data_IF_416129135031
#
_entry.id   IF_416129135031
#
_cell.length_a   1.000
_cell.length_b   1.000
_cell.length_c   1.000
_cell.angle_alpha   90.00
_cell.angle_beta   90.00
_cell.angle_gamma   90.00
#
_symmetry.space_group_name_H-M   'P 1'
#
loop_
_entity.id
_entity.type
_entity.pdbx_description
1 polymer ?
#
# COMPACT_ATOMS: atom_id res chain seq x y z
N UNK A 1 -19.68 -14.18 48.77
CA UNK A 1 -19.72 -13.08 49.34
C UNK A 1 -18.32 -13.60 49.96
N UNK A 2 -17.05 -13.02 49.86
CA UNK A 2 -16.81 -11.55 49.16
C UNK A 2 -16.28 -11.50 47.89
N UNK A 3 -16.46 -10.54 46.90
CA UNK A 3 -15.48 -11.05 45.16
C UNK A 3 -14.88 -9.49 45.74
N UNK A 4 -13.67 -8.92 46.00
CA UNK A 4 -12.71 -8.17 46.14
C UNK A 4 -11.79 -7.97 44.31
N UNK A 5 -12.09 -6.91 43.85
CA UNK A 5 -12.24 -6.54 42.46
C UNK A 5 -10.42 -5.66 42.84
N UNK A 6 -10.11 -5.84 42.52
CA UNK A 6 -8.66 -4.66 42.34
C UNK A 6 -8.51 -4.75 40.79
N UNK A 7 -9.58 -3.66 40.13
CA UNK A 7 -8.73 -2.93 38.96
C UNK A 7 -7.77 -2.69 38.96
N UNK A 8 -6.16 -3.05 38.70
CA UNK A 8 -5.06 -2.30 38.36
C UNK A 8 -5.63 -1.27 37.34
N UNK A 9 -5.31 -0.01 37.20
CA UNK A 9 -5.31 1.17 36.36
C UNK A 9 -3.58 0.22 36.04
N UNK A 10 -3.70 -0.27 35.09
CA UNK A 10 -2.70 -0.13 34.46
C UNK A 10 -2.82 1.13 33.28
N UNK A 11 -1.72 2.04 33.61
CA UNK A 11 -1.53 3.40 32.44
C UNK A 11 -0.42 2.62 31.60
N UNK A 12 -1.00 2.07 30.29
CA UNK A 12 0.13 1.73 29.57
C UNK A 12 0.30 2.65 28.61
N UNK A 13 1.48 3.37 29.27
CA UNK A 13 2.71 4.44 28.09
C UNK A 13 3.06 3.86 27.47
N UNK A 14 2.83 3.62 26.24
CA UNK A 14 3.28 2.96 24.79
C UNK A 14 4.11 4.27 24.25
N UNK A 15 5.59 4.13 24.44
CA UNK A 15 6.57 4.77 23.97
C UNK A 15 7.10 4.15 22.59
N UNK A 16 6.40 4.41 21.45
CA UNK A 16 7.03 4.47 20.18
C UNK A 16 7.90 5.12 19.87
N UNK A 17 9.03 4.46 20.14
CA UNK A 17 10.34 5.28 19.70
C UNK A 17 10.44 4.74 18.14
N UNK A 18 9.70 5.52 17.16
CA UNK A 18 10.09 5.28 15.91
C UNK A 18 11.75 6.17 16.01
N UNK A 19 12.98 5.73 15.98
CA UNK A 19 14.37 5.57 15.47
C UNK A 19 14.04 6.70 13.68
N UNK A 20 14.07 8.47 13.89
CA UNK A 20 14.42 8.54 12.94
C UNK A 20 16.15 8.42 12.36
N UNK A 21 16.13 7.37 11.50
CA UNK A 21 17.50 7.57 10.66
C UNK A 21 17.41 8.54 9.67
N UNK A 22 18.01 10.18 10.73
CA UNK A 22 18.74 10.94 9.82
C UNK A 22 19.74 10.07 8.87
N UNK A 23 18.85 9.98 7.98
CA UNK A 23 19.85 9.53 6.54
C UNK A 23 20.93 10.77 6.35
N UNK A 24 22.14 11.02 6.31
CA UNK A 24 22.82 12.78 5.70
C UNK A 24 22.24 12.39 4.11
N UNK A 25 21.98 13.30 3.52
CA UNK A 25 21.30 13.70 2.31
C UNK A 25 23.18 13.00 1.18
N UNK A 26 22.63 11.76 1.05
CA UNK A 26 23.30 11.23 -0.49
C UNK A 26 22.32 11.33 -1.67
N UNK A 27 23.06 12.76 -2.60
CA UNK A 27 22.84 12.53 -3.71
C UNK A 27 23.32 11.82 -5.02
N UNK A 28 22.24 11.18 -5.60
CA UNK A 28 22.45 10.27 -6.65
C UNK A 28 22.84 11.13 -8.19
N UNK A 29 23.65 11.22 -8.54
CA UNK A 29 24.20 11.28 -10.14
C UNK A 29 24.29 10.11 -10.95
N UNK A 30 23.52 10.08 -12.11
CA UNK A 30 24.30 9.83 -13.55
C UNK A 30 24.62 9.92 -14.79
N UNK A 31 25.53 9.44 -15.12
CA UNK A 31 26.25 9.49 -16.50
C UNK A 31 25.49 8.95 -17.51
N UNK A 32 26.12 9.78 -18.61
CA UNK A 32 25.38 9.20 -19.78
C UNK A 32 26.11 7.99 -20.24
N UNK A 33 27.18 6.97 -19.97
CA UNK A 33 27.46 5.88 -19.89
C UNK A 33 26.03 5.01 -19.19
N UNK A 34 25.52 5.46 -18.27
CA UNK A 34 24.77 4.47 -17.78
C UNK A 34 25.24 4.65 -16.32
N UNK A 35 26.44 4.39 -15.76
CA UNK A 35 26.76 4.57 -14.56
C UNK A 35 26.35 5.31 -13.54
N UNK A 36 26.02 5.48 -12.08
CA UNK A 36 25.23 6.13 -10.97
C UNK A 36 26.10 6.20 -9.93
N UNK A 37 26.46 7.88 -9.61
CA UNK A 37 27.51 7.85 -8.61
C UNK A 37 26.77 8.63 -7.48
N UNK A 38 26.60 7.87 -6.35
CA UNK A 38 26.15 8.16 -5.11
C UNK A 38 27.33 8.77 -4.00
N UNK A 39 27.02 10.01 -3.53
CA UNK A 39 27.52 10.48 -2.40
C UNK A 39 26.86 11.98 -2.12
N UNK A 40 28.09 12.67 -0.99
CA UNK A 40 27.50 13.92 -0.33
C UNK A 40 28.05 15.11 -1.16
N UNK A 41 27.88 16.20 -1.56
CA UNK A 41 28.22 17.04 -2.28
C UNK A 41 29.16 17.81 -1.30
N UNK A 42 30.18 18.17 -1.88
CA UNK A 42 30.84 18.65 -1.24
C UNK A 42 31.27 20.27 -1.29
N UNK A 43 31.19 20.32 -2.95
CA UNK A 43 30.76 21.50 -4.06
C UNK A 43 30.40 21.30 -5.53
N UNK A 44 30.27 22.30 -5.70
CA UNK A 44 29.17 22.75 -7.12
C UNK A 44 29.92 23.86 -7.73
N UNK A 45 30.42 23.72 -9.14
CA UNK A 45 30.89 24.88 -10.04
C UNK A 45 29.90 24.87 -11.20
N UNK A 46 30.31 26.29 -12.05
CA UNK A 46 29.12 25.90 -13.37
C UNK A 46 29.51 24.92 -14.36
N UNK A 47 30.68 24.04 -14.28
CA UNK A 47 31.05 22.76 -15.05
C UNK A 47 30.79 21.98 -14.40
N UNK A 48 30.98 21.69 -12.97
CA UNK A 48 31.51 20.01 -12.04
C UNK A 48 31.02 20.39 -10.64
N UNK A 49 30.99 18.85 -10.48
CA UNK A 49 29.98 18.83 -9.06
C UNK A 49 30.96 17.96 -8.13
N UNK A 50 31.39 18.23 -7.22
CA UNK A 50 32.26 17.18 -6.37
C UNK A 50 31.12 16.69 -5.35
N UNK A 51 31.11 15.14 -5.38
CA UNK A 51 31.02 14.29 -4.13
C UNK A 51 31.84 13.61 -3.64
N UNK A 52 31.79 13.59 -2.29
CA UNK A 52 32.08 11.99 -1.60
C UNK A 52 31.47 10.85 -1.25
N UNK A 53 31.80 10.25 -2.30
CA UNK A 53 31.51 8.50 -2.27
C UNK A 53 32.04 7.79 -1.50
N UNK A 54 31.25 6.88 -0.97
CA UNK A 54 31.25 5.88 0.00
C UNK A 54 32.44 4.98 -0.21
N UNK A 55 32.52 4.55 -1.77
CA UNK A 55 33.40 3.86 -2.21
C UNK A 55 34.49 4.32 -2.77
N UNK A 56 34.05 5.54 -3.53
CA UNK A 56 35.35 5.37 -4.79
C UNK A 56 36.39 6.91 -3.70
N UNK A 57 35.89 7.52 -2.47
CA UNK A 57 36.59 8.45 -2.01
C UNK A 57 35.70 9.82 -2.72
N UNK A 58 36.45 11.28 -2.87
CA UNK A 58 35.96 12.35 -3.41
C UNK A 58 36.38 12.26 -5.11
N UNK A 59 34.80 12.54 -5.59
CA UNK A 59 35.02 11.94 -7.10
C UNK A 59 34.18 13.45 -7.57
N UNK A 60 34.80 14.19 -9.27
CA UNK A 60 34.47 15.21 -9.32
C UNK A 60 34.22 15.03 -10.78
N UNK A 61 32.52 14.98 -10.69
CA UNK A 61 31.52 14.79 -12.07
C UNK A 61 31.39 15.72 -12.96
N UNK A 62 31.69 16.40 -14.10
CA UNK A 62 31.49 16.59 -15.11
C UNK A 62 29.72 17.11 -15.63
N UNK A 63 29.10 18.46 -15.50
CA UNK A 63 27.53 18.53 -16.23
C UNK A 63 27.58 18.04 -16.99
N UNK A 64 28.78 17.95 -18.06
CA UNK A 64 28.22 17.53 -19.58
C UNK A 64 27.87 16.13 -20.00
N UNK A 65 28.33 15.33 -18.60
CA UNK A 65 28.50 13.96 -18.41
C UNK A 65 26.91 13.00 -18.14
N UNK A 66 25.98 14.30 -17.36
CA UNK A 66 24.85 14.09 -17.03
C UNK A 66 23.60 13.57 -17.91
N UNK A 67 22.92 12.40 -17.37
CA UNK A 67 21.70 12.57 -18.44
C UNK A 67 20.88 12.88 -18.11
N UNK A 68 20.76 14.19 -19.23
CA UNK A 68 19.89 14.71 -19.34
C UNK A 68 18.03 14.92 -19.88
N UNK A 69 17.27 14.82 -18.59
CA UNK A 69 15.83 14.34 -18.41
C UNK A 69 15.04 15.25 -19.22
N UNK A 70 13.85 14.51 -20.01
CA UNK A 70 12.70 15.78 -20.51
C UNK A 70 12.02 15.15 -19.62
N UNK A 71 11.18 16.26 -19.28
CA UNK A 71 9.69 16.20 -18.42
C UNK A 71 8.72 16.92 -19.08
N UNK A 72 7.48 16.68 -18.84
CA UNK A 72 6.51 17.39 -19.28
C UNK A 72 5.72 17.57 -17.60
N UNK A 73 5.19 18.89 -17.45
CA UNK A 73 4.78 19.32 -16.12
C UNK A 73 3.31 19.96 -16.62
N UNK A 74 2.36 19.58 -15.74
CA UNK A 74 0.94 20.28 -15.67
C UNK A 74 0.99 21.25 -14.72
N UNK A 75 0.77 22.38 -14.50
CA UNK A 75 0.77 23.47 -13.39
C UNK A 75 -0.93 22.93 -13.65
N UNK A 76 -1.25 23.93 -12.30
CA UNK A 76 -2.46 24.37 -11.51
C UNK A 76 -3.35 25.19 -12.29
N UNK A 77 -2.70 25.62 -12.95
CA UNK A 77 -3.34 27.15 -13.83
C UNK A 77 -4.14 26.11 -15.32
N UNK A 78 -3.50 24.69 -15.51
CA UNK A 78 -3.79 23.63 -16.77
C UNK A 78 -2.32 24.11 -17.60
N UNK A 79 -1.61 24.85 -17.56
CA UNK A 79 -0.75 25.09 -18.66
C UNK A 79 -0.07 23.78 -18.52
N UNK A 80 0.92 23.73 -19.59
CA UNK A 80 1.97 22.16 -20.04
C UNK A 80 3.38 23.22 -19.97
N UNK A 81 4.07 22.65 -19.26
CA UNK A 81 5.79 23.29 -19.51
C UNK A 81 6.49 21.71 -20.27
N UNK A 82 6.95 21.86 -21.20
CA UNK A 82 7.93 20.98 -21.76
C UNK A 82 9.18 21.04 -21.99
N UNK A 83 10.36 20.67 -21.20
CA UNK A 83 11.40 20.44 -21.61
C UNK A 83 12.85 19.98 -20.52
N UNK A 84 13.66 19.97 -20.79
CA UNK A 84 14.99 19.01 -19.66
C UNK A 84 15.32 19.81 -18.67
N UNK A 85 15.07 19.25 -17.24
CA UNK A 85 15.36 19.10 -16.00
C UNK A 85 16.89 20.06 -15.98
N UNK A 86 17.17 20.95 -15.54
CA UNK A 86 18.65 22.15 -15.63
C UNK A 86 19.23 21.63 -13.79
N UNK A 87 17.63 21.82 -12.89
CA UNK A 87 17.98 22.36 -11.27
C UNK A 87 16.72 21.59 -10.51
N UNK A 88 16.58 20.93 -9.69
CA UNK A 88 15.09 20.18 -8.93
C UNK A 88 15.81 20.40 -7.45
N UNK A 89 15.27 21.47 -6.78
CA UNK A 89 15.36 21.44 -5.26
C UNK A 89 13.61 21.64 -4.72
N UNK A 90 13.71 21.37 -3.78
CA UNK A 90 12.14 21.50 -2.58
C UNK A 90 11.27 22.42 -3.42
N UNK A 91 11.77 23.75 -3.56
CA UNK A 91 10.73 25.15 -3.75
C UNK A 91 10.71 25.09 -5.48
N UNK A 92 11.57 24.82 -6.34
CA UNK A 92 11.33 24.73 -7.98
C UNK A 92 12.07 23.91 -8.65
N UNK A 93 11.39 23.73 -9.81
CA UNK A 93 12.26 23.40 -11.21
C UNK A 93 12.28 24.25 -11.62
N UNK A 94 13.55 23.95 -12.13
CA UNK A 94 14.47 24.67 -13.32
C UNK A 94 14.48 23.67 -14.46
N UNK A 95 13.93 24.73 -15.75
CA UNK A 95 13.64 23.45 -17.08
C UNK A 95 14.18 24.47 -18.07
N UNK A 96 14.94 23.68 -19.17
CA UNK A 96 14.99 24.48 -20.37
C UNK A 96 14.02 23.97 -21.58
N UNK A 97 13.14 25.03 -21.50
CA UNK A 97 11.90 24.79 -22.52
C UNK A 97 12.34 24.96 -24.05
N UNK A 98 11.64 24.89 -24.71
CA UNK A 98 11.95 25.93 -26.05
C UNK A 98 11.69 26.95 -25.82
N UNK A 99 11.30 27.90 -25.08
CA UNK A 99 11.06 28.84 -24.84
C UNK A 99 11.85 29.66 -24.06
N UNK A 100 13.01 29.07 -23.44
CA UNK A 100 14.21 29.23 -22.37
C UNK A 100 14.06 28.54 -21.22
N UNK A 101 14.92 28.86 -20.35
CA UNK A 101 14.87 28.52 -18.92
C UNK A 101 13.58 29.06 -18.50
N UNK A 102 12.82 28.16 -18.00
CA UNK A 102 11.73 28.45 -17.01
C UNK A 102 11.94 27.47 -15.26
N UNK A 103 11.82 28.53 -14.64
CA UNK A 103 11.65 28.11 -13.47
C UNK A 103 10.32 27.71 -12.77
N UNK A 104 9.66 26.93 -12.30
CA UNK A 104 8.16 26.29 -12.44
C UNK A 104 8.45 25.75 -10.81
N UNK A 105 7.78 26.85 -9.83
CA UNK A 105 7.43 26.64 -8.46
C UNK A 105 6.13 25.29 -8.49
N UNK A 106 7.36 24.22 -7.15
CA UNK A 106 6.63 22.97 -6.71
C UNK A 106 5.19 23.02 -6.23
N UNK A 107 4.74 24.21 -5.67
CA UNK A 107 3.29 24.55 -5.43
C UNK A 107 2.89 24.85 -6.42
N UNK A 108 3.21 24.63 -7.78
CA UNK A 108 2.35 25.84 -8.90
C UNK A 108 2.24 24.35 -10.03
N UNK A 109 2.66 22.70 -9.43
CA UNK A 109 2.75 21.41 -10.07
C UNK A 109 1.70 20.84 -9.95
N UNK A 110 0.70 20.50 -10.64
CA UNK A 110 -0.37 19.61 -10.63
C UNK A 110 -0.05 17.88 -10.92
N UNK A 111 0.98 18.05 -12.26
CA UNK A 111 1.06 16.23 -12.02
C UNK A 111 2.91 16.54 -13.07
N UNK A 112 3.06 15.88 -12.85
CA UNK A 112 4.18 15.58 -13.86
C UNK A 112 4.54 14.52 -14.47
N UNK A 113 4.20 14.88 -15.86
CA UNK A 113 4.57 13.22 -16.61
C UNK A 113 5.75 13.20 -17.42
N UNK A 114 6.21 12.21 -17.03
CA UNK A 114 7.61 11.27 -17.98
C UNK A 114 7.62 11.67 -19.51
N UNK A 115 8.20 12.67 -20.23
CA UNK A 115 7.91 12.60 -21.27
C UNK A 115 8.46 11.39 -22.11
N UNK A 116 8.10 10.08 -22.51
CA UNK A 116 7.90 8.97 -22.74
C UNK A 116 8.33 9.51 -24.28
N UNK A 117 9.96 9.62 -24.33
CA UNK A 117 10.14 9.74 -26.21
C UNK A 117 9.65 8.12 -26.13
N UNK A 118 8.77 8.36 -26.94
CA UNK A 118 8.34 7.15 -27.94
C UNK A 118 8.98 7.06 -29.24
N UNK A 119 10.38 6.91 -28.71
CA UNK A 119 11.26 6.68 -30.33
C UNK A 119 10.31 6.09 -31.51
N UNK A 120 10.12 7.34 -32.26
CA UNK A 120 9.39 6.73 -33.32
C UNK A 120 9.56 5.40 -34.47
N UNK A 121 11.19 4.95 -33.97
CA UNK A 121 11.84 4.25 -34.78
C UNK A 121 12.35 3.00 -33.86
N UNK A 122 11.85 3.21 -32.53
CA UNK A 122 12.44 2.47 -31.91
C UNK A 122 11.67 0.28 -31.99
N UNK A 123 12.06 -0.06 -32.03
CA UNK A 123 11.88 -2.35 -32.67
C UNK A 123 10.58 -2.36 -31.72
N UNK A 124 9.46 -2.95 -32.57
CA UNK A 124 8.57 -3.39 -31.24
C UNK A 124 9.16 -5.00 -30.82
N UNK A 125 8.68 -4.54 -29.80
CA UNK A 125 8.74 -5.95 -29.06
C UNK A 125 7.54 -6.37 -28.15
N UNK A 126 7.54 -8.55 -28.77
CA UNK A 126 6.37 -8.91 -28.74
C UNK A 126 6.67 -9.42 -27.16
N UNK A 127 5.77 -8.75 -26.45
CA UNK A 127 5.48 -9.48 -24.99
C UNK A 127 4.15 -10.28 -25.14
N UNK A 128 4.56 -11.37 -24.06
CA UNK A 128 3.49 -12.29 -24.00
C UNK A 128 2.75 -12.06 -22.39
N UNK A 129 1.54 -11.69 -22.94
CA UNK A 129 0.47 -11.69 -21.68
C UNK A 129 -0.75 -13.01 -21.62
N UNK A 130 -1.09 -13.42 -20.91
CA UNK A 130 -2.15 -14.25 -20.44
C UNK A 130 -3.74 -14.37 -21.50
N UNK A 131 -3.39 -13.02 -22.55
CA UNK A 131 -4.21 -13.24 -23.79
C UNK A 131 -3.74 -13.26 -24.95
N UNK A 132 -2.38 -13.35 -24.97
CA UNK A 132 -1.81 -13.81 -25.99
C UNK A 132 -0.28 -12.77 -26.19
N UNK A 133 0.08 -12.32 -27.22
CA UNK A 133 1.58 -11.74 -27.92
C UNK A 133 1.29 -10.18 -28.06
N UNK A 134 1.36 -9.61 -27.41
CA UNK A 134 0.68 -7.81 -27.98
C UNK A 134 2.73 -7.28 -28.20
N UNK A 135 2.40 -6.18 -29.20
CA UNK A 135 3.52 -6.21 -29.70
C UNK A 135 3.68 -4.32 -29.46
N UNK A 136 4.77 -3.83 -28.87
CA UNK A 136 4.76 -2.63 -28.17
C UNK A 136 6.03 -1.94 -28.02
N UNK A 137 6.12 -1.19 -28.69
CA UNK A 137 7.17 0.03 -29.30
C UNK A 137 8.39 0.26 -27.76
N UNK A 138 9.33 -0.50 -27.72
CA UNK A 138 10.38 -0.43 -26.58
C UNK A 138 10.54 1.48 -26.05
N UNK A 139 9.64 1.59 -25.42
CA UNK A 139 9.78 3.32 -24.15
C UNK A 139 11.51 2.77 -23.50
N UNK A 140 12.18 3.69 -23.96
CA UNK A 140 13.53 3.96 -23.29
C UNK A 140 12.80 4.59 -21.81
N UNK A 141 12.56 3.78 -20.72
CA UNK A 141 12.03 3.78 -19.31
C UNK A 141 13.14 5.04 -18.51
N UNK A 142 12.28 5.77 -18.31
CA UNK A 142 13.13 6.85 -17.55
C UNK A 142 13.61 5.96 -16.49
N UNK A 143 14.84 5.92 -15.61
CA UNK A 143 15.11 5.52 -14.76
C UNK A 143 14.08 6.14 -13.42
N UNK A 144 13.49 7.56 -13.23
CA UNK A 144 13.66 8.36 -12.91
C UNK A 144 11.72 7.55 -12.45
N UNK A 145 11.17 7.97 -11.42
CA UNK A 145 9.52 7.41 -11.02
C UNK A 145 9.18 8.23 -10.13
N UNK A 146 7.75 8.84 -9.74
CA UNK A 146 7.05 9.42 -8.66
C UNK A 146 6.24 8.57 -8.07
N UNK A 147 5.85 7.86 -9.00
CA UNK A 147 4.54 6.81 -8.56
C UNK A 147 5.28 5.25 -8.74
N UNK A 148 5.04 4.02 -8.24
CA UNK A 148 4.99 2.80 -8.60
C UNK A 148 4.12 2.56 -9.45
N UNK A 149 4.15 1.42 -10.17
CA UNK A 149 3.29 0.75 -11.10
C UNK A 149 1.73 0.77 -10.91
N UNK A 150 1.59 0.34 -9.37
CA UNK A 150 0.56 0.21 -8.88
C UNK A 150 0.24 0.79 -7.54
N UNK A 151 -0.84 1.47 -7.17
CA UNK A 151 -1.15 2.25 -5.59
C UNK A 151 -2.10 0.86 -5.11
N UNK A 152 -1.86 0.30 -3.88
CA UNK A 152 -2.45 -0.72 -3.08
C UNK A 152 -3.57 0.06 -2.67
N UNK A 153 -4.22 -0.61 -3.08
CA UNK A 153 -5.81 -0.67 -2.85
C UNK A 153 -5.96 -0.93 -1.18
N UNK A 154 -5.34 -2.03 -0.82
CA UNK A 154 -5.08 -2.62 0.43
C UNK A 154 -3.85 -2.92 0.95
N UNK A 155 -3.60 -2.96 2.07
CA UNK A 155 -2.00 -3.52 2.90
C UNK A 155 -2.68 -5.17 3.48
N UNK A 156 -2.40 -6.12 3.23
CA UNK A 156 -2.39 -7.31 3.28
C UNK A 156 -4.02 -7.42 2.66
N UNK A 157 -4.95 -7.08 3.98
CA UNK A 157 -6.15 -7.34 3.91
C UNK A 157 -6.72 -5.82 4.26
N UNK A 158 -6.34 -5.17 5.10
CA UNK A 158 -6.43 -3.59 5.91
C UNK A 158 -6.77 -2.91 4.70
N UNK A 159 -7.99 -1.80 4.46
CA UNK A 159 -7.74 -0.96 3.28
C UNK A 159 -7.12 0.18 3.43
N UNK A 160 -6.76 0.79 2.66
CA UNK A 160 -5.95 1.88 2.42
C UNK A 160 -6.81 3.26 1.87
N UNK A 161 -7.02 4.58 1.63
CA UNK A 161 -7.35 5.40 1.10
C UNK A 161 -7.47 5.40 -0.52
N UNK A 162 -6.60 4.73 -1.03
CA UNK A 162 -6.98 4.52 -2.37
C UNK A 162 -7.91 3.80 -3.21
N UNK A 163 -8.64 4.02 -4.36
CA UNK A 163 -9.38 3.19 -5.31
C UNK A 163 -8.58 2.48 -6.22
N UNK A 164 -9.15 1.91 -7.02
CA UNK A 164 -8.64 1.34 -8.17
C UNK A 164 -8.89 2.29 -9.19
N UNK A 165 -8.20 3.14 -10.32
CA UNK A 165 -9.02 3.72 -11.37
C UNK A 165 -10.07 3.58 -12.20
N UNK A 166 -10.66 4.41 -12.46
CA UNK A 166 -11.74 4.62 -13.57
C UNK A 166 -11.71 3.11 -14.71
N UNK A 167 -12.61 2.26 -14.85
CA UNK A 167 -12.45 1.68 -16.29
C UNK A 167 -11.11 0.60 -16.07
N UNK A 168 -10.48 0.40 -14.80
CA UNK A 168 -9.09 -0.27 -14.75
C UNK A 168 -10.45 -1.57 -13.79
N UNK A 169 -9.30 -2.77 -14.64
CA UNK A 169 -9.98 -4.30 -13.63
C UNK A 169 -8.73 -4.77 -13.22
N UNK A 170 -8.79 -5.24 -11.83
CA UNK A 170 -7.57 -6.09 -11.18
C UNK A 170 -8.38 -7.25 -11.00
N UNK A 171 -7.23 -7.79 -11.49
CA UNK A 171 -7.38 -9.72 -11.28
C UNK A 171 -6.04 -10.11 -10.71
N UNK A 172 -6.48 -10.92 -9.55
CA UNK A 172 -5.44 -11.77 -8.73
C UNK A 172 -5.83 -13.19 -8.34
N UNK A 173 -4.79 -14.20 -8.13
CA UNK A 173 -5.36 -15.84 -7.94
C UNK A 173 -6.52 -16.02 -7.07
N UNK A 174 -6.68 -14.81 -6.15
CA UNK A 174 -8.05 -14.74 -5.00
C UNK A 174 -8.96 -13.68 -4.94
N UNK A 175 -9.15 -12.99 -5.70
CA UNK A 175 -9.87 -11.85 -6.16
C UNK A 175 -9.65 -10.78 -7.38
N UNK A 176 -10.53 -10.03 -7.71
CA UNK A 176 -10.87 -9.44 -8.20
C UNK A 176 -11.37 -7.88 -8.04
N UNK A 177 -11.38 -7.08 -9.00
CA UNK A 177 -11.66 -5.43 -8.58
C UNK A 177 -11.58 -4.90 -9.80
N UNK A 178 -12.69 -3.87 -9.36
CA UNK A 178 -13.14 -2.86 -10.68
C UNK A 178 -13.26 -1.85 -9.76
N UNK A 179 -12.82 -0.68 -10.54
CA UNK A 179 -13.08 0.98 -10.37
C UNK A 179 -14.36 1.32 -10.98
N UNK A 180 -15.06 1.40 -11.26
CA UNK A 180 -16.24 2.21 -11.53
C UNK A 180 -16.20 3.58 -12.02
N UNK A 181 -15.69 4.39 -10.88
CA UNK A 181 -14.71 5.92 -10.97
C UNK A 181 -13.53 6.12 -10.47
N UNK A 182 -12.78 7.38 -10.47
CA UNK A 182 -11.41 7.46 -9.61
C UNK A 182 -11.90 7.35 -8.38
N UNK A 183 -13.14 7.76 -7.61
CA UNK A 183 -13.54 7.48 -6.29
C UNK A 183 -14.06 6.23 -5.77
N UNK A 184 -15.03 5.12 -6.62
CA UNK A 184 -15.71 4.47 -6.25
C UNK A 184 -15.24 2.96 -7.27
N UNK A 185 -14.72 1.47 -5.91
CA UNK A 185 -14.44 0.20 -6.67
C UNK A 185 -15.32 -0.60 -6.09
N UNK A 186 -15.57 -1.63 -6.98
CA UNK A 186 -16.03 -2.82 -6.07
C UNK A 186 -14.54 -3.86 -6.38
N UNK A 187 -14.75 -4.82 -5.02
CA UNK A 187 -13.77 -6.27 -5.04
C UNK A 187 -14.68 -7.17 -4.33
N UNK A 188 -14.39 -8.54 -4.92
CA UNK A 188 -14.28 -9.98 -4.04
C UNK A 188 -13.34 -10.69 -4.67
N UNK A 189 -13.45 -11.58 -3.28
CA UNK A 189 -12.72 -12.70 -3.54
C UNK A 189 -13.50 -14.07 -4.18
N UNK A 190 -13.31 -14.06 -5.18
CA UNK A 190 -13.90 -15.21 -6.27
C UNK A 190 -13.36 -16.57 -5.76
N UNK A 191 -12.31 -16.74 -4.70
CA UNK A 191 -12.09 -18.07 -4.80
C UNK A 191 -13.07 -18.76 -3.72
N UNK A 192 -13.67 -17.67 -2.65
CA UNK A 192 -14.62 -18.01 -1.67
C UNK A 192 -15.92 -18.52 -2.64
N UNK A 193 -16.17 -17.98 -3.91
CA UNK A 193 -17.05 -18.49 -4.33
C UNK A 193 -17.64 -20.46 -4.59
N UNK A 194 -15.95 -21.15 -4.54
CA UNK A 194 -16.16 -22.46 -4.11
C UNK A 194 -16.78 -23.12 -2.84
N UNK A 195 -16.73 -22.41 -1.72
CA UNK A 195 -17.48 -22.58 -0.58
C UNK A 195 -18.94 -21.84 -0.68
N UNK A 196 -19.63 -21.46 -1.44
CA UNK A 196 -21.04 -20.38 -1.98
C UNK A 196 -21.01 -19.66 -1.03
N UNK A 197 -19.95 -18.62 -0.63
CA UNK A 197 -19.71 -17.13 -0.32
C UNK A 197 -19.35 -15.98 -1.32
N UNK A 198 -20.62 -15.62 -1.72
CA UNK A 198 -20.97 -14.52 -2.55
C UNK A 198 -20.47 -13.64 -1.53
N UNK A 199 -19.12 -13.07 -1.82
CA UNK A 199 -19.02 -11.61 -0.98
C UNK A 199 -18.64 -10.44 -2.32
N UNK A 200 -19.17 -9.51 -1.72
CA UNK A 200 -18.54 -7.93 -2.34
C UNK A 200 -18.30 -6.93 -1.25
N UNK A 201 -17.23 -6.14 -1.90
CA UNK A 201 -16.64 -5.06 -1.14
C UNK A 201 -16.65 -3.69 -1.83
N UNK A 202 -17.70 -3.16 -1.92
CA UNK A 202 -17.58 -1.99 -2.13
C UNK A 202 -17.05 -0.79 -1.38
N UNK A 203 -16.00 -0.29 -2.19
CA UNK A 203 -15.34 1.03 -1.29
C UNK A 203 -15.42 2.26 -2.18
N UNK A 204 -15.29 3.49 -1.38
CA UNK A 204 -15.37 4.30 -1.69
C UNK A 204 -14.10 5.67 -1.27
N UNK A 205 -13.58 6.34 -1.90
CA UNK A 205 -12.62 7.10 -1.54
C UNK A 205 -13.43 8.65 -1.24
N UNK A 206 -13.91 8.63 -0.47
CA UNK A 206 -14.92 9.97 0.00
C UNK A 206 -14.21 11.56 -0.02
N UNK A 207 -12.64 11.60 0.14
CA UNK A 207 -11.53 12.69 -0.20
C UNK A 207 -11.05 12.13 -0.69
N UNK A 208 -9.87 13.08 -1.33
CA UNK A 208 -8.25 13.44 -1.96
C UNK A 208 -7.97 14.34 -2.72
N UNK A 209 -6.78 14.74 -1.46
CA UNK A 209 -6.39 16.13 -1.99
C UNK A 209 -4.79 15.87 -1.43
N UNK A 210 -4.21 17.04 -1.80
CA UNK A 210 -2.39 17.14 -1.81
C UNK A 210 -1.84 16.83 -3.56
N UNK A 211 -0.51 17.55 -3.58
CA UNK A 211 0.32 17.46 -4.52
C UNK A 211 1.02 16.14 -5.00
N UNK A 212 1.64 16.74 -5.49
CA UNK A 212 2.87 15.85 -6.13
C UNK A 212 4.11 15.41 -4.92
N UNK A 213 4.21 16.31 -3.72
CA UNK A 213 4.75 15.78 -2.86
C UNK A 213 4.36 15.08 -1.53
N UNK A 214 3.18 15.37 -1.47
CA UNK A 214 2.22 14.87 -0.19
C UNK A 214 1.09 15.10 -1.12
N UNK A 215 0.29 13.73 -0.32
CA UNK A 215 -1.53 13.52 -0.48
C UNK A 215 -2.09 12.61 0.51
N UNK A 216 -3.03 13.11 1.12
CA UNK A 216 -3.98 12.06 1.77
C UNK A 216 -5.15 11.93 0.80
N UNK A 217 -5.73 10.41 1.43
CA UNK A 217 -6.90 10.20 1.13
C UNK A 217 -8.04 9.39 2.04
N UNK A 218 -8.85 9.88 1.63
CA UNK A 218 -9.85 8.53 3.06
C UNK A 218 -10.84 8.02 2.00
N UNK A 219 -11.17 7.01 2.47
CA UNK A 219 -11.95 5.91 1.95
C UNK A 219 -12.82 5.45 2.74
N UNK A 220 -13.93 4.59 2.88
CA UNK A 220 -15.36 4.16 3.84
C UNK A 220 -15.15 2.88 2.80
N UNK A 221 -16.08 1.97 3.42
CA UNK A 221 -16.17 0.90 2.26
C UNK A 221 -16.92 -0.49 3.56
N UNK A 222 -17.43 -1.28 2.93
CA UNK A 222 -18.29 -2.25 3.80
C UNK A 222 -17.76 -3.60 2.50
N UNK A 223 -17.53 -4.90 3.19
CA UNK A 223 -17.42 -6.23 2.84
C UNK A 223 -18.46 -7.00 3.12
N UNK A 224 -19.25 -7.24 2.23
CA UNK A 224 -20.66 -8.43 2.40
C UNK A 224 -20.32 -10.30 1.98
N UNK A 225 -20.29 -11.07 2.86
CA UNK A 225 -20.22 -12.08 3.10
C UNK A 225 -21.93 -13.14 3.12
N UNK A 226 -22.28 -13.74 1.80
CA UNK A 226 -23.69 -14.62 2.31
C UNK A 226 -23.78 -15.82 3.05
N UNK A 227 -22.16 -16.36 2.85
CA UNK A 227 -22.03 -17.19 4.14
C UNK A 227 -20.49 -17.14 4.36
N UNK A 228 -20.03 -18.19 5.27
CA UNK A 228 -18.77 -18.73 5.48
C UNK A 228 -18.68 -17.94 7.48
N UNK A 229 -17.82 -18.48 8.05
CA UNK A 229 -16.81 -17.53 9.35
C UNK A 229 -16.40 -16.34 9.29
N UNK A 230 -16.16 -15.55 9.49
CA UNK A 230 -15.14 -14.23 9.51
C UNK A 230 -14.22 -14.61 10.04
N UNK A 231 -12.77 -14.38 9.88
CA UNK A 231 -11.50 -14.63 10.25
C UNK A 231 -11.33 -13.96 11.98
N UNK A 232 -12.15 -14.38 12.61
CA UNK A 232 -12.26 -13.68 13.83
C UNK A 232 -12.52 -14.87 14.81
N UNK A 233 -12.31 -14.63 16.23
CA UNK A 233 -11.99 -15.92 17.30
C UNK A 233 -13.02 -15.13 18.62
N UNK A 234 -13.42 -15.97 19.26
CA UNK A 234 -13.89 -16.11 20.72
C UNK A 234 -13.45 -16.90 21.26
N UNK A 235 -13.03 -17.07 22.44
CA UNK A 235 -12.91 -17.61 23.53
C UNK A 235 -14.26 -18.23 24.15
N UNK A 236 -14.31 -19.88 24.02
CA UNK A 236 -15.61 -20.10 24.95
C UNK A 236 -15.05 -21.50 25.76
N UNK A 237 -15.39 -21.60 26.93
CA UNK A 237 -15.04 -22.17 27.91
C UNK A 237 -16.15 -23.68 27.75
N UNK A 238 -14.72 -25.15 27.89
CA UNK A 238 -15.49 -26.33 27.21
C UNK A 238 -15.32 -26.39 25.90
N UNK A 239 -14.71 -26.08 24.96
CA UNK A 239 -14.92 -25.47 23.34
C UNK A 239 -13.63 -26.79 23.02
N UNK A 240 -12.93 -27.31 23.63
CA UNK A 240 -12.54 -28.74 23.04
C UNK A 240 -12.38 -29.80 23.81
N UNK A 241 -12.75 -30.68 23.35
CA UNK A 241 -12.79 -32.01 24.09
C UNK A 241 -11.52 -33.01 23.66
N UNK A 242 -10.67 -33.52 25.06
CA UNK A 242 -9.18 -34.43 24.45
C UNK A 242 -9.80 -35.70 25.38
N UNK A 243 -9.26 -36.68 24.50
CA UNK A 243 -10.00 -37.83 24.92
C UNK A 243 -8.31 -38.74 25.64
N UNK A 244 -8.99 -39.00 26.86
CA UNK A 244 -8.33 -40.07 27.39
C UNK A 244 -8.36 -41.11 27.75
N UNK A 245 -7.82 -42.33 27.98
CA UNK A 245 -8.24 -43.11 28.05
C UNK A 245 -7.61 -43.63 29.93
N UNK A 246 -8.27 -43.17 30.51
CA UNK A 246 -8.21 -43.41 31.93
C UNK A 246 -8.55 -45.14 32.88
N UNK A 247 -7.37 -45.64 33.23
CA UNK A 247 -7.94 -47.27 33.67
C UNK A 247 -8.91 -48.02 32.64
N UNK A 248 -9.03 -48.02 30.96
CA UNK A 248 -9.76 -48.75 31.00
C UNK A 248 -11.33 -48.42 30.54
N UNK A 249 -11.75 -47.38 31.57
CA UNK A 249 -12.69 -46.33 31.20
C UNK A 249 -12.40 -44.95 29.90
N UNK A 250 -13.76 -44.46 29.21
CA UNK A 250 -13.21 -43.03 28.48
C UNK A 250 -13.88 -42.19 29.12
N UNK A 251 -12.21 -41.40 29.32
CA UNK A 251 -12.72 -39.96 29.98
C UNK A 251 -12.60 -38.88 28.90
N UNK A 252 -13.07 -38.06 29.02
CA UNK A 252 -13.38 -36.61 28.74
C UNK A 252 -12.83 -35.50 29.66
N UNK A 253 -12.26 -34.81 28.43
CA UNK A 253 -11.53 -33.47 29.24
C UNK A 253 -11.82 -32.05 28.75
N UNK A 254 -12.53 -31.38 29.01
CA UNK A 254 -12.69 -30.27 28.28
C UNK A 254 -12.21 -28.95 29.01
N UNK A 255 -11.56 -28.13 27.88
CA UNK A 255 -10.92 -27.20 28.51
C UNK A 255 -11.41 -25.93 27.59
N UNK A 256 -11.04 -24.66 27.70
CA UNK A 256 -11.56 -23.32 27.17
C UNK A 256 -11.01 -23.38 25.59
N UNK A 257 -11.62 -23.26 24.70
CA UNK A 257 -11.25 -22.69 23.09
C UNK A 257 -11.15 -21.73 22.46
N UNK A 258 -10.57 -21.56 21.63
CA UNK A 258 -10.80 -19.82 20.41
C UNK A 258 -11.76 -20.49 19.34
N UNK A 259 -13.02 -20.46 19.28
CA UNK A 259 -13.53 -20.73 18.15
C UNK A 259 -14.21 -19.67 16.79
N UNK A 260 -14.23 -20.18 15.67
CA UNK A 260 -14.22 -18.55 15.23
C UNK A 260 -15.55 -18.01 15.83
N UNK A 261 -15.93 -16.79 14.77
CA UNK A 261 -16.91 -15.48 15.60
C UNK A 261 -18.15 -16.02 14.91
N UNK A 262 -18.97 -17.01 15.33
CA UNK A 262 -20.25 -16.91 14.44
C UNK A 262 -20.62 -18.44 14.32
N UNK A 263 -19.46 -19.49 15.18
CA UNK A 263 -19.08 -20.59 15.06
C UNK A 263 -20.52 -21.45 15.82
N UNK A 264 -21.29 -22.82 16.01
CA UNK A 264 -22.37 -23.18 16.53
C UNK A 264 -21.74 -24.71 16.62
N UNK A 265 -22.03 -24.82 18.25
CA UNK A 265 -21.94 -26.20 18.61
C UNK A 265 -22.57 -27.72 17.62
N UNK A 266 -22.12 -28.40 17.48
CA UNK A 266 -23.23 -29.73 16.88
C UNK A 266 -23.45 -30.17 18.20
N UNK A 267 -24.47 -31.12 18.23
CA UNK A 267 -24.92 -32.55 19.05
C UNK A 267 -24.01 -33.00 19.94
N UNK A 268 -22.61 -32.97 19.47
CA UNK A 268 -21.67 -33.61 20.80
C UNK A 268 -20.28 -32.62 21.45
N UNK A 269 -21.36 -31.18 21.22
CA UNK A 269 -20.60 -30.45 21.56
C UNK A 269 -19.32 -29.30 20.94
N UNK A 270 -19.18 -30.04 19.59
CA UNK A 270 -17.83 -29.73 18.57
C UNK A 270 -18.21 -28.63 17.95
N UNK A 271 -17.27 -27.90 17.82
CA UNK A 271 -17.75 -26.55 16.99
C UNK A 271 -17.50 -26.56 15.34
N UNK A 272 -18.48 -26.49 14.46
CA UNK A 272 -17.75 -26.04 13.30
C UNK A 272 -17.47 -24.87 13.16
N UNK A 273 -16.18 -24.86 13.19
CA UNK A 273 -15.13 -23.37 12.95
C UNK A 273 -14.33 -23.41 11.67
N UNK A 274 -14.47 -24.63 10.63
CA UNK A 274 -13.77 -24.33 9.68
C UNK A 274 -14.22 -23.88 8.42
N UNK A 275 -12.86 -23.69 7.37
CA UNK A 275 -13.26 -22.93 6.51
C UNK A 275 -13.94 -23.46 5.51
N UNK A 276 -15.51 -22.90 5.23
CA UNK A 276 -16.86 -22.85 4.65
C UNK A 276 -17.63 -23.02 5.46
N UNK A 277 -17.58 -23.51 6.77
CA UNK A 277 -18.69 -23.29 7.92
C UNK A 277 -19.44 -22.19 8.21
N UNK A 278 -20.58 -21.70 8.52
CA UNK A 278 -21.47 -20.24 8.58
C UNK A 278 -22.39 -20.33 7.47
N UNK A 279 -23.05 -20.50 7.67
CA UNK A 279 -24.85 -20.33 6.93
C UNK A 279 -25.63 -19.19 6.77
N UNK A 280 -24.96 -18.31 7.70
CA UNK A 280 -25.61 -16.92 7.72
C UNK A 280 -24.98 -15.31 6.88
N UNK A 281 -25.25 -14.69 6.35
CA UNK A 281 -25.14 -13.06 5.79
C UNK A 281 -24.26 -12.31 7.26
N UNK A 282 -23.23 -11.79 6.63
CA UNK A 282 -22.33 -11.56 7.62
C UNK A 282 -21.64 -10.10 7.16
N UNK A 283 -21.14 -9.08 7.81
CA UNK A 283 -20.58 -8.13 6.85
C UNK A 283 -19.45 -7.18 7.51
N UNK A 284 -18.40 -6.45 7.29
CA UNK A 284 -17.31 -5.85 7.69
C UNK A 284 -17.81 -4.13 7.23
N UNK A 285 -17.21 -3.39 8.38
CA UNK A 285 -17.55 -1.76 7.68
C UNK A 285 -16.15 -1.66 8.12
N UNK A 286 -15.66 -0.59 7.14
CA UNK A 286 -13.99 0.07 7.41
C UNK A 286 -14.29 1.67 7.05
N UNK A 287 -12.87 1.80 7.77
CA UNK A 287 -12.49 2.99 7.36
C UNK A 287 -11.25 3.55 7.07
N UNK A 288 -10.64 4.06 6.09
CA UNK A 288 -9.20 4.17 5.99
C UNK A 288 -8.88 5.39 5.89
N UNK A 289 -7.72 6.36 6.36
CA UNK A 289 -6.88 7.45 6.42
C UNK A 289 -5.49 7.20 5.57
N UNK A 290 -5.04 7.48 4.24
CA UNK A 290 -3.86 7.23 3.88
C UNK A 290 -2.93 8.53 3.77
N UNK A 291 -1.90 8.91 4.21
CA UNK A 291 -1.24 9.67 3.64
C UNK A 291 -0.12 9.54 3.10
N UNK A 292 0.51 9.94 2.34
CA UNK A 292 1.75 9.76 1.18
C UNK A 292 2.67 10.41 0.57
N UNK A 293 3.90 10.25 0.91
CA UNK A 293 4.74 11.67 0.91
C UNK A 293 5.78 10.99 -0.39
N UNK A 294 6.33 11.74 -0.71
CA UNK A 294 7.43 11.71 -2.02
C UNK A 294 8.54 11.16 -1.21
N UNK A 295 9.44 10.33 -2.01
CA UNK A 295 10.70 10.15 -1.57
C UNK A 295 11.77 11.26 -1.52
N UNK A 296 12.71 11.49 -0.57
CA UNK A 296 14.19 12.23 -0.49
C UNK A 296 14.63 11.70 -1.93
N UNK A 297 15.17 12.80 -2.92
CA UNK A 297 15.49 11.76 -3.95
C UNK A 297 14.29 11.78 -5.83
N UNK A 298 13.16 12.13 -5.28
CA UNK A 298 11.86 12.30 -5.91
C UNK A 298 11.56 10.87 -6.37
N UNK A 299 12.16 9.80 -6.26
CA UNK A 299 11.67 8.77 -6.75
C UNK A 299 11.13 7.72 -5.58
N UNK A 300 9.79 7.81 -6.31
CA UNK A 300 9.01 6.11 -5.39
C UNK A 300 8.61 7.25 -4.30
N UNK A 301 7.54 6.58 -3.13
CA UNK A 301 6.84 6.81 -1.98
C UNK A 301 6.93 6.40 -0.96
N UNK A 302 6.62 6.94 0.10
CA UNK A 302 6.04 6.38 1.82
C UNK A 302 4.80 6.92 1.75
N UNK A 303 3.76 5.65 1.92
CA UNK A 303 2.24 6.10 2.10
C UNK A 303 2.77 5.22 3.61
N UNK A 304 1.34 5.98 4.41
CA UNK A 304 0.72 5.68 5.72
C UNK A 304 -0.33 5.69 5.80
N UNK A 305 -0.86 4.15 6.27
CA UNK A 305 -2.33 4.62 6.09
C UNK A 305 -2.84 4.32 8.10
N UNK A 306 -3.95 4.75 8.36
CA UNK A 306 -4.52 4.43 9.94
C UNK A 306 -5.70 3.79 9.14
N UNK A 307 -6.44 3.06 9.90
CA UNK A 307 -7.98 2.59 9.84
C UNK A 307 -8.47 1.84 10.94
N UNK A 308 -9.72 1.50 10.64
CA UNK A 308 -10.30 0.87 11.57
C UNK A 308 -11.71 -0.25 10.81
N UNK A 309 -12.13 -1.07 11.42
CA UNK A 309 -13.03 -1.83 10.80
C UNK A 309 -13.56 -2.75 12.25
N UNK A 310 -14.98 -3.16 11.82
CA UNK A 310 -15.79 -3.76 12.72
C UNK A 310 -16.59 -4.86 11.84
N UNK A 311 -16.59 -6.07 12.00
CA UNK A 311 -17.51 -7.28 11.96
C UNK A 311 -18.86 -7.28 12.51
N UNK A 312 -19.62 -7.53 11.96
CA UNK A 312 -21.31 -8.05 12.37
C UNK A 312 -21.59 -9.18 11.89
N UNK A 313 -21.41 -9.71 12.49
CA UNK A 313 -22.25 -11.48 12.63
C UNK A 313 -23.46 -11.85 13.32
N UNK A 314 -24.56 -12.27 12.78
CA UNK A 314 -25.88 -12.16 13.23
C UNK A 314 -25.81 -13.26 14.70
N UNK A 315 -25.97 -12.30 15.94
CA UNK A 315 -25.74 -12.61 16.92
C UNK A 315 -24.62 -12.56 17.88
N UNK A 316 -24.04 -12.14 17.23
CA UNK A 316 -22.84 -12.11 17.84
C UNK A 316 -22.22 -10.66 18.39
N UNK A 317 -20.96 -10.45 19.37
CA UNK A 317 -20.88 -9.59 19.64
C UNK A 317 -20.01 -8.30 18.70
N UNK A 318 -20.47 -6.72 18.14
CA UNK A 318 -19.38 -6.35 17.30
C UNK A 318 -17.56 -6.80 17.60
N UNK A 319 -17.08 -6.72 16.70
CA UNK A 319 -15.43 -7.65 16.68
C UNK A 319 -14.89 -6.33 15.69
N UNK A 320 -14.52 -5.29 17.00
CA UNK A 320 -13.67 -4.03 16.07
C UNK A 320 -12.43 -4.26 15.95
N UNK A 321 -11.69 -3.60 15.02
CA UNK A 321 -10.09 -3.92 14.91
C UNK A 321 -9.81 -2.23 14.48
N UNK A 322 -8.58 -1.86 14.93
CA UNK A 322 -7.33 -0.51 14.50
C UNK A 322 -6.05 -1.43 13.71
N UNK A 323 -5.40 -0.47 13.35
CA UNK A 323 -4.66 -0.82 12.17
C UNK A 323 -4.18 0.47 11.76
N UNK A 324 -2.00 0.22 11.49
CA UNK A 324 -1.53 1.42 11.16
C UNK A 324 -0.61 0.21 10.17
N UNK A 325 -0.52 0.33 8.98
CA UNK A 325 0.43 0.22 7.74
C UNK A 325 0.72 1.13 7.23
N UNK A 326 2.01 0.65 6.69
CA UNK A 326 2.93 1.62 6.05
C UNK A 326 3.50 0.86 4.55
N UNK A 327 3.71 1.48 3.45
CA UNK A 327 4.10 0.69 2.13
C UNK A 327 5.15 2.25 1.63
N UNK A 328 6.21 1.28 1.30
CA UNK A 328 7.45 1.99 0.73
C UNK A 328 7.42 1.34 -0.60
N UNK A 329 7.81 2.56 -1.67
CA UNK A 329 8.20 1.84 -2.86
C UNK A 329 9.66 1.98 -3.21
N UNK A 330 10.10 0.71 -3.40
CA UNK A 330 11.73 -0.15 -3.47
C UNK A 330 11.57 0.66 -4.86
N UNK A 331 11.11 0.20 -5.79
CA UNK A 331 11.42 0.91 -7.13
C UNK A 331 10.03 0.40 -7.90
N UNK A 332 9.60 1.26 -9.08
CA UNK A 332 8.65 1.28 -10.12
C UNK A 332 8.05 -0.07 -9.77
N UNK A 333 8.31 -1.35 -9.16
CA UNK A 333 8.10 -2.68 -9.21
C UNK A 333 7.68 -3.32 -8.16
N UNK A 334 8.52 -3.17 -7.34
CA UNK A 334 8.43 -3.32 -5.90
C UNK A 334 8.48 -2.90 -4.35
N UNK A 335 7.89 -3.41 -3.67
CA UNK A 335 6.98 -2.47 -3.02
C UNK A 335 7.32 -3.34 -1.82
N UNK A 336 7.78 -2.70 -0.46
CA UNK A 336 7.94 -3.22 1.02
C UNK A 336 6.67 -2.52 1.67
N UNK A 337 5.62 -3.35 2.53
CA UNK A 337 4.46 -3.32 3.29
C UNK A 337 4.87 -3.52 4.69
N UNK A 338 4.39 -3.05 5.76
CA UNK A 338 4.51 -3.45 7.17
C UNK A 338 2.74 -2.68 8.01
N UNK A 339 2.56 -3.42 8.57
CA UNK A 339 1.27 -3.39 9.53
C UNK A 339 1.47 -4.20 11.02
N UNK A 340 0.97 -2.91 11.61
CA UNK A 340 0.99 -3.43 12.91
C UNK A 340 -1.14 -3.15 12.81
N UNK A 341 -1.54 -3.88 14.35
CA UNK A 341 -3.29 -3.94 14.48
C UNK A 341 -2.95 -4.29 15.50
N UNK A 342 -4.01 -3.72 16.23
CA UNK A 342 -5.44 -3.97 17.83
C UNK A 342 -6.48 -4.95 17.35
N UNK A 343 -6.81 -5.64 17.63
CA UNK A 343 -8.05 -6.90 17.15
C UNK A 343 -7.85 -7.44 18.59
N UNK A 344 -9.43 -7.25 19.89
CA UNK A 344 -9.44 -8.25 20.65
C UNK A 344 -10.46 -9.51 20.51
N UNK A 345 -10.35 -9.74 19.38
CA UNK A 345 -11.12 -11.36 18.35
C UNK A 345 -10.03 -12.11 17.70
N UNK A 346 -8.42 -11.50 17.41
CA UNK A 346 -7.38 -12.28 16.97
C UNK A 346 -6.92 -12.82 18.42
N UNK A 347 -6.78 -14.28 18.14
CA UNK A 347 -6.16 -14.77 19.17
C UNK A 347 -4.55 -14.99 19.31
#
# INVERSE_FOLDING_TARGET
MLINSNYSRGAFLVLLLFGFVFAQEQKTFKLKSGEKISGEVLSETETSITIKSSIAGEVTIQKSDLKKETITIILNSGDVVKGVVLEKTVDHFKIESAFGEITVPTEQIKSIEEAHKANSQAPLVAKRSLFGTRWETESSQSDEWYFSKERLMDVWFDPTGYTIPKNALYFSGLSWGFGLTDRVQITSKWTNYFWQDFNLRPKITVFKSGNVESQSAFAIGGHLHTRGLPDKYKLIANASKDYGLNSGEEAYTYEDGWVRLGATPNEDGEYYNDWGDGDRFWGELFAAFTLSKLREGGNGRINTTIGASAVLYPGEDLAPRIYLATDIDVSKSVKIMGEIFYDPFFP
#
